data_IF_495744916802
#
_entry.id   IF_495744916802
#
_cell.length_a   1.000
_cell.length_b   1.000
_cell.length_c   1.000
_cell.angle_alpha   90.00
_cell.angle_beta   90.00
_cell.angle_gamma   90.00
#
_symmetry.space_group_name_H-M   'P 1'
#
loop_
_entity.id
_entity.type
_entity.pdbx_description
1 polymer ?
#
# COMPACT_ATOMS: atom_id res chain seq x y z
N UNK A 1 -26.98 -12.15 0.50
CA UNK A 1 -25.47 -12.00 -0.61
C UNK A 1 -24.36 -11.51 0.61
N UNK A 2 -23.86 -12.86 0.76
CA UNK A 2 -22.47 -12.31 1.43
C UNK A 2 -21.47 -11.17 0.41
N UNK A 3 -21.57 -10.13 0.53
CA UNK A 3 -20.33 -8.83 0.22
C UNK A 3 -19.43 -9.21 0.08
N UNK A 4 -18.59 -9.92 -0.41
CA UNK A 4 -17.40 -10.46 -0.49
C UNK A 4 -16.44 -9.09 -0.39
N UNK A 5 -15.72 -9.14 1.42
CA UNK A 5 -15.16 -8.11 2.25
C UNK A 5 -13.70 -8.56 1.01
N UNK A 6 -13.63 -6.78 0.42
CA UNK A 6 -12.33 -6.62 0.19
C UNK A 6 -11.47 -7.26 0.60
N UNK A 7 -10.18 -8.05 0.35
CA UNK A 7 -9.15 -8.73 0.90
C UNK A 7 -8.05 -7.58 1.44
N UNK A 8 -8.04 -8.45 2.41
CA UNK A 8 -6.78 -7.52 3.58
C UNK A 8 -5.49 -8.72 3.90
N UNK A 9 -4.33 -8.63 3.77
CA UNK A 9 -3.45 -9.94 3.23
C UNK A 9 -3.03 -9.69 5.14
N UNK A 10 -3.33 -8.80 6.20
CA UNK A 10 -2.47 -8.14 7.07
C UNK A 10 -3.86 -8.79 8.15
N UNK A 11 -3.06 -9.21 9.47
CA UNK A 11 -4.13 -9.10 10.50
C UNK A 11 -4.66 -8.15 10.94
N UNK A 12 -6.34 -8.05 11.38
CA UNK A 12 -6.81 -7.00 12.10
C UNK A 12 -6.05 -6.63 13.28
N UNK A 13 -6.13 -5.17 13.88
CA UNK A 13 -5.06 -4.84 14.71
C UNK A 13 -5.76 -3.57 14.83
N UNK A 14 -6.32 -3.22 16.37
CA UNK A 14 -7.44 -1.95 16.53
C UNK A 14 -6.40 -0.84 16.15
N UNK A 15 -5.47 -0.93 15.48
CA UNK A 15 -4.22 0.16 15.20
C UNK A 15 -4.30 0.66 13.75
N UNK A 16 -5.04 -0.53 13.16
CA UNK A 16 -5.67 -0.65 11.66
C UNK A 16 -6.57 -1.03 11.10
N UNK A 17 -7.42 -0.99 12.07
CA UNK A 17 -9.55 -1.14 11.87
C UNK A 17 -9.73 0.16 11.50
N UNK A 18 -8.93 1.65 12.08
CA UNK A 18 -9.26 2.63 11.57
C UNK A 18 -8.09 3.89 11.49
N UNK A 19 -8.37 4.86 10.63
CA UNK A 19 -6.96 5.34 10.21
C UNK A 19 -5.45 5.03 9.94
N UNK A 20 -5.78 4.21 10.27
CA UNK A 20 -4.16 2.98 10.00
C UNK A 20 -3.18 3.95 8.40
N UNK A 21 -2.25 2.88 8.54
CA UNK A 21 -1.57 3.39 6.77
C UNK A 21 -1.67 2.35 5.85
N UNK A 22 -2.30 2.08 4.88
CA UNK A 22 -2.70 1.52 3.80
C UNK A 22 -1.40 1.22 2.81
N UNK A 23 -1.17 -0.39 2.36
CA UNK A 23 0.45 -0.25 1.21
C UNK A 23 -0.76 -1.02 0.41
N UNK A 24 -1.24 -0.42 -0.99
CA UNK A 24 -1.82 -0.90 -1.78
C UNK A 24 -1.23 -1.53 -2.97
N UNK A 25 -0.84 -2.28 -3.76
CA UNK A 25 -0.82 -3.19 -4.74
C UNK A 25 -1.76 -3.23 -5.77
N UNK A 26 -1.70 -3.34 -7.26
CA UNK A 26 -2.89 -3.51 -8.04
C UNK A 26 -3.68 -4.36 -7.90
N UNK A 27 -2.54 -6.22 -8.17
CA UNK A 27 -3.42 -6.93 -7.71
C UNK A 27 -2.71 -8.20 -7.27
N UNK A 28 -3.00 -9.39 -6.98
CA UNK A 28 -2.27 -10.36 -6.29
C UNK A 28 -1.17 -11.03 -7.34
N UNK A 29 0.20 -11.23 -7.00
CA UNK A 29 1.03 -12.14 -7.67
C UNK A 29 0.80 -13.17 -7.61
N UNK A 30 0.80 -14.20 -9.00
CA UNK A 30 0.60 -15.38 -8.97
C UNK A 30 1.28 -16.36 -9.57
N UNK A 31 2.57 -16.84 -8.71
CA UNK A 31 4.05 -17.17 -9.16
C UNK A 31 3.54 -18.65 -10.11
N UNK A 32 4.75 -19.14 -10.60
CA UNK A 32 5.18 -20.05 -11.53
C UNK A 32 4.44 -21.73 -10.33
N UNK A 33 4.79 -21.18 -9.39
CA UNK A 33 4.56 -22.76 -8.19
C UNK A 33 3.37 -22.41 -7.86
N UNK A 34 2.64 -21.68 -7.87
CA UNK A 34 1.02 -21.15 -7.35
C UNK A 34 0.39 -22.43 -8.41
N UNK A 35 0.67 -21.97 -9.85
CA UNK A 35 0.21 -22.59 -10.70
C UNK A 35 0.15 -24.05 -10.46
N UNK A 36 1.89 -24.18 -10.35
CA UNK A 36 1.95 -25.94 -10.83
C UNK A 36 1.41 -26.59 -9.91
N UNK A 37 0.95 -25.96 -8.26
CA UNK A 37 0.38 -26.30 -7.09
C UNK A 37 -1.46 -26.56 -7.41
N UNK A 38 -1.83 -25.45 -8.44
CA UNK A 38 -2.80 -25.27 -8.46
C UNK A 38 -3.43 -27.12 -9.56
N UNK A 39 -2.63 -26.48 -10.62
CA UNK A 39 -3.00 -27.87 -11.71
C UNK A 39 -2.86 -29.24 -10.85
N UNK A 40 -1.40 -29.44 -10.33
CA UNK A 40 -1.40 -30.53 -9.36
C UNK A 40 -2.66 -30.91 -8.10
N UNK A 41 -3.60 -29.78 -8.64
CA UNK A 41 -4.93 -29.94 -7.73
C UNK A 41 -4.91 -29.50 -6.15
N UNK A 42 -3.39 -29.18 -5.72
CA UNK A 42 -3.01 -28.62 -4.62
C UNK A 42 -3.63 -27.42 -4.18
N UNK A 43 -4.39 -26.91 -3.50
CA UNK A 43 -5.11 -25.75 -3.16
C UNK A 43 -4.06 -25.50 -1.94
N UNK A 44 -3.16 -24.73 -1.82
CA UNK A 44 -2.75 -23.74 -1.01
C UNK A 44 -3.43 -23.08 0.29
N UNK A 45 -3.07 -23.91 1.05
CA UNK A 45 -3.27 -23.69 2.44
C UNK A 45 -3.17 -21.99 2.55
N UNK A 46 -4.59 -21.23 3.12
CA UNK A 46 -4.10 -19.87 2.72
C UNK A 46 -3.25 -19.30 4.36
N UNK A 47 -1.71 -18.79 3.67
CA UNK A 47 -0.77 -18.29 4.77
C UNK A 47 -1.83 -17.76 5.78
N UNK A 48 -1.19 -17.68 7.26
CA UNK A 48 -1.85 -17.34 8.47
C UNK A 48 -1.70 -15.71 8.40
N UNK A 49 -3.24 -14.95 8.41
CA UNK A 49 -2.30 -13.12 8.44
C UNK A 49 -1.55 -13.25 9.61
N UNK A 50 -0.78 -12.12 9.41
CA UNK A 50 0.10 -11.06 10.49
C UNK A 50 0.44 -9.63 10.35
N UNK A 51 0.91 -9.10 11.41
CA UNK A 51 1.42 -7.36 10.49
C UNK A 51 2.21 -7.53 9.45
N UNK A 52 2.31 -6.08 9.05
CA UNK A 52 2.93 -6.18 7.68
C UNK A 52 4.79 -6.43 7.72
N UNK A 53 5.03 -6.39 8.74
CA UNK A 53 6.67 -6.93 8.88
C UNK A 53 7.11 -7.84 9.38
N UNK A 54 5.58 -9.57 9.54
CA UNK A 54 6.33 -10.06 9.95
C UNK A 54 6.92 -11.08 9.02
N UNK A 55 8.18 -11.49 9.11
CA UNK A 55 9.56 -12.53 8.60
C UNK A 55 8.87 -13.44 8.47
N UNK A 56 8.12 -14.19 9.46
CA UNK A 56 7.78 -15.66 9.92
C UNK A 56 6.84 -15.99 8.58
N UNK A 57 5.53 -15.14 8.46
CA UNK A 57 4.59 -15.51 7.54
C UNK A 57 4.27 -14.18 6.19
N UNK A 58 4.89 -13.59 6.16
CA UNK A 58 5.05 -12.13 5.01
C UNK A 58 6.42 -12.04 4.16
N UNK A 59 7.17 -13.13 4.20
CA UNK A 59 8.81 -12.88 3.86
C UNK A 59 8.35 -12.82 2.02
N UNK A 60 7.78 -11.93 2.07
CA UNK A 60 7.59 -12.18 0.19
C UNK A 60 9.10 -10.90 -0.39
N UNK A 61 8.98 -10.81 -1.63
CA UNK A 61 10.12 -9.93 -1.62
C UNK A 61 9.34 -8.51 -2.27
N UNK A 62 8.01 -8.56 -2.24
CA UNK A 62 7.26 -7.35 -2.38
C UNK A 62 7.55 -6.55 -0.78
N UNK A 63 7.03 -7.22 0.09
CA UNK A 63 7.07 -7.23 1.41
C UNK A 63 8.81 -6.77 1.83
N UNK A 64 9.67 -7.20 1.49
CA UNK A 64 11.07 -6.65 1.80
C UNK A 64 11.25 -5.52 0.87
N UNK A 65 11.05 -5.36 -0.36
CA UNK A 65 11.58 -3.90 -0.85
C UNK A 65 10.72 -2.79 -0.31
N UNK A 66 9.71 -2.80 -0.19
CA UNK A 66 8.86 -1.91 0.63
C UNK A 66 9.29 -1.39 2.12
N UNK A 67 10.00 -2.36 2.65
CA UNK A 67 10.47 -2.11 4.62
C UNK A 67 12.03 -1.48 4.14
N UNK A 68 12.77 -2.07 3.08
CA UNK A 68 13.86 -1.48 2.60
C UNK A 68 13.58 0.08 2.07
N UNK A 69 12.48 0.49 1.70
CA UNK A 69 12.07 2.13 1.07
C UNK A 69 11.89 2.87 2.42
N UNK A 70 10.80 1.88 3.03
CA UNK A 70 10.30 2.97 4.32
C UNK A 70 11.56 3.12 5.42
N UNK A 71 12.60 1.92 5.22
CA UNK A 71 13.30 2.25 6.31
C UNK A 71 14.79 3.10 5.54
N UNK A 72 15.18 3.31 4.58
CA UNK A 72 15.44 4.90 3.79
C UNK A 72 14.95 6.18 4.24
N UNK A 73 13.75 6.01 4.65
CA UNK A 73 12.97 7.15 5.03
C UNK A 73 13.37 7.72 6.57
N UNK A 74 13.76 6.43 7.29
CA UNK A 74 14.18 6.68 9.10
C UNK A 74 13.47 5.88 9.75
N UNK A 75 12.61 4.98 9.01
CA UNK A 75 11.67 4.01 9.90
C UNK A 75 12.27 2.82 9.90
N UNK A 76 12.60 2.52 11.70
CA UNK A 76 12.49 1.19 11.90
C UNK A 76 11.19 -0.01 12.62
N UNK A 77 11.54 -0.88 12.18
CA UNK A 77 10.27 -1.89 12.06
C UNK A 77 10.83 -3.63 12.86
N UNK A 78 10.23 -3.88 13.58
CA UNK A 78 10.04 -4.54 14.12
C UNK A 78 9.33 -5.95 12.75
N UNK A 79 10.42 -7.09 13.04
CA UNK A 79 9.95 -8.22 12.15
C UNK A 79 10.00 -9.45 12.33
N UNK A 80 9.35 -9.54 13.84
CA UNK A 80 9.54 -11.07 14.74
C UNK A 80 8.54 -10.90 15.58
N UNK A 81 7.33 -12.01 15.19
CA UNK A 81 6.06 -11.77 15.61
C UNK A 81 5.91 -12.18 16.91
N UNK A 82 5.18 -11.12 17.63
CA UNK A 82 4.65 -11.38 19.64
C UNK A 82 5.69 -10.01 19.96
N UNK A 83 6.91 -9.46 18.99
CA UNK A 83 7.61 -8.30 19.20
C UNK A 83 6.74 -6.90 18.41
N UNK A 84 5.60 -6.95 17.95
CA UNK A 84 4.99 -5.82 17.40
C UNK A 84 4.85 -4.62 17.89
N UNK A 85 5.30 -3.96 17.42
CA UNK A 85 4.21 -2.61 18.49
C UNK A 85 3.28 -2.27 17.86
N UNK A 86 2.63 -1.25 18.27
CA UNK A 86 1.65 -0.25 17.68
C UNK A 86 1.71 0.57 16.31
N UNK A 87 3.00 0.16 16.24
CA UNK A 87 3.51 1.54 14.61
C UNK A 87 3.61 0.06 13.99
N UNK A 88 3.89 -1.07 13.80
CA UNK A 88 3.86 -2.30 13.23
C UNK A 88 2.39 -2.57 12.50
N UNK A 89 1.73 -2.58 13.91
CA UNK A 89 0.37 -2.87 13.31
C UNK A 89 -0.99 -2.10 12.89
N UNK A 90 -0.16 -0.76 13.09
CA UNK A 90 -0.94 0.56 12.23
C UNK A 90 -0.73 0.39 10.69
N UNK A 91 -0.03 -0.69 10.35
CA UNK A 91 0.11 -1.22 8.86
C UNK A 91 -1.25 -2.15 8.35
N UNK A 92 -1.94 -1.82 7.57
CA UNK A 92 -2.16 -3.27 6.60
C UNK A 92 -2.13 -3.18 5.27
N UNK A 93 -2.15 -4.31 3.96
CA UNK A 93 -1.30 -4.47 3.24
C UNK A 93 -2.46 -4.91 2.59
N UNK A 94 -3.41 -4.33 0.81
CA UNK A 94 -4.14 -5.10 0.21
C UNK A 94 -3.60 -4.84 -1.06
N UNK A 95 -4.86 -5.05 -2.11
CA UNK A 95 -4.83 -4.92 -3.18
C UNK A 95 -5.62 -4.02 -4.15
N UNK A 96 -5.82 -2.99 -5.40
CA UNK A 96 -7.21 -2.57 -5.98
C UNK A 96 -8.01 -3.62 -6.26
N UNK A 97 -7.28 -4.69 -6.89
CA UNK A 97 -8.18 -5.83 -7.39
C UNK A 97 -8.05 -7.20 -7.02
N UNK A 98 -9.20 -7.75 -6.99
CA UNK A 98 -8.95 -9.19 -5.72
C UNK A 98 -9.10 -10.37 -6.75
N UNK A 99 -7.56 -9.88 -7.76
CA UNK A 99 -7.78 -10.86 -8.48
C UNK A 99 -5.76 -11.01 -8.78
N UNK A 100 -5.52 -12.18 -9.19
CA UNK A 100 -4.40 -12.55 -9.42
C UNK A 100 -4.04 -12.84 -11.07
N UNK A 101 -2.93 -11.86 -11.24
CA UNK A 101 -2.37 -12.08 -12.17
C UNK A 101 -0.79 -12.82 -12.55
N UNK A 102 0.19 -13.22 -13.00
CA UNK A 102 1.32 -13.81 -13.46
C UNK A 102 2.75 -13.11 -13.94
N UNK A 103 2.47 -11.81 -14.24
CA UNK A 103 3.17 -10.65 -14.36
C UNK A 103 2.68 -8.93 -14.39
N UNK A 104 4.16 -8.73 -13.77
CA UNK A 104 4.08 -7.21 -14.49
C UNK A 104 3.47 -6.79 -15.76
N UNK A 105 3.84 -7.47 -16.59
CA UNK A 105 3.62 -7.59 -18.18
C UNK A 105 1.65 -7.57 -18.48
N UNK A 106 1.70 -8.34 -17.47
CA UNK A 106 -0.17 -8.95 -17.99
C UNK A 106 -0.76 -7.51 -16.85
N UNK A 107 0.49 -6.54 -16.84
CA UNK A 107 -0.17 -5.37 -16.48
C UNK A 107 -0.85 -4.22 -17.66
N UNK A 108 0.14 -4.91 -18.61
CA UNK A 108 -0.57 -4.48 -20.07
C UNK A 108 -1.41 -4.17 -20.28
N UNK A 109 -2.85 -5.07 -20.36
CA UNK A 109 -4.12 -4.77 -20.08
C UNK A 109 -4.88 -4.29 -18.66
N UNK A 110 -3.97 -4.21 -17.68
CA UNK A 110 -4.48 -3.49 -16.59
C UNK A 110 -4.54 -1.65 -16.77
N UNK A 111 -5.99 -0.85 -17.04
CA UNK A 111 -5.76 0.21 -17.61
C UNK A 111 -6.28 1.16 -16.07
N UNK A 112 -6.20 2.38 -16.32
CA UNK A 112 -7.30 3.54 -15.35
C UNK A 112 -8.53 2.93 -15.61
N UNK A 113 -9.38 2.75 -16.41
CA UNK A 113 -10.59 2.42 -16.31
C UNK A 113 -10.62 1.30 -16.20
N UNK A 114 -9.80 0.12 -16.22
CA UNK A 114 -10.30 -0.87 -15.33
C UNK A 114 -9.85 -0.72 -13.76
N UNK A 115 -9.24 -0.15 -13.26
CA UNK A 115 -9.53 0.02 -11.83
C UNK A 115 -10.32 1.24 -11.17
N UNK A 116 -11.05 1.82 -12.06
CA UNK A 116 -12.38 2.97 -11.98
C UNK A 116 -13.62 1.74 -12.22
N UNK A 117 -13.39 0.71 -13.20
CA UNK A 117 -14.95 -0.24 -12.74
C UNK A 117 -15.08 -0.92 -11.68
N UNK A 118 -14.03 -1.64 -11.13
CA UNK A 118 -13.57 -2.08 -10.03
C UNK A 118 -13.52 -1.77 -8.75
N UNK A 119 -13.49 -0.26 -8.75
CA UNK A 119 -13.20 0.13 -7.29
C UNK A 119 -13.93 0.10 -6.41
N UNK A 120 -15.60 -0.37 -6.36
CA UNK A 120 -16.41 -0.88 -5.19
C UNK A 120 -15.57 -1.55 -3.95
N UNK A 121 -14.85 -2.36 -4.40
CA UNK A 121 -14.49 -2.90 -3.30
C UNK A 121 -13.46 -2.40 -2.29
N UNK A 122 -12.70 -1.79 -3.43
CA UNK A 122 -11.48 -1.02 -2.63
C UNK A 122 -12.01 0.59 -1.86
N UNK A 123 -13.14 1.31 -2.21
CA UNK A 123 -13.73 2.10 -1.90
C UNK A 123 -14.31 1.96 -0.62
N UNK A 124 -15.41 0.46 -0.40
CA UNK A 124 -15.82 -0.12 0.58
C UNK A 124 -14.70 -0.10 1.91
N UNK A 125 -13.44 -0.53 1.34
CA UNK A 125 -12.39 -0.81 2.17
C UNK A 125 -11.93 0.33 2.63
N UNK A 126 -11.71 1.63 1.48
CA UNK A 126 -11.31 2.71 2.11
C UNK A 126 -12.69 3.38 3.16
N UNK A 127 -13.84 3.16 2.87
CA UNK A 127 -14.82 4.00 4.08
C UNK A 127 -14.69 3.08 4.94
N UNK A 128 -14.33 1.77 5.41
CA UNK A 128 -14.63 1.22 6.84
C UNK A 128 -13.34 1.21 7.30
N UNK A 129 -12.25 1.55 6.58
CA UNK A 129 -10.66 1.85 7.42
C UNK A 129 -10.31 3.39 7.42
N UNK A 130 -10.73 4.27 6.70
CA UNK A 130 -10.38 5.83 6.45
C UNK A 130 -9.02 5.53 6.68
N UNK A 131 -7.87 5.48 6.10
CA UNK A 131 -6.91 5.09 6.21
C UNK A 131 -5.62 6.99 6.46
N UNK A 132 -5.20 6.73 7.13
CA UNK A 132 -4.44 8.54 7.44
C UNK A 132 -3.30 8.63 6.30
N UNK A 133 -2.77 7.10 5.96
CA UNK A 133 -1.73 7.03 4.49
C UNK A 133 -2.33 5.98 3.93
N UNK A 134 -2.10 6.60 2.27
CA UNK A 134 -2.30 5.76 1.44
C UNK A 134 -0.73 5.30 0.55
N UNK A 135 -0.30 4.40 0.58
CA UNK A 135 0.71 4.24 -0.16
C UNK A 135 0.35 3.06 -1.25
N UNK A 136 0.22 3.60 -2.48
CA UNK A 136 0.06 3.03 -3.41
C UNK A 136 1.48 2.61 -4.33
N UNK A 137 1.75 1.13 -4.86
CA UNK A 137 2.72 0.97 -5.43
C UNK A 137 2.33 0.43 -6.94
N UNK A 138 2.71 1.22 -7.24
CA UNK A 138 2.70 1.69 -9.32
C UNK A 138 1.23 2.93 -9.17
N UNK A 139 1.44 3.64 -10.29
CA UNK A 139 0.72 4.84 -10.86
C UNK A 139 -0.50 4.97 -11.26
N UNK A 140 -1.24 3.87 -11.47
CA UNK A 140 -2.30 3.91 -12.06
C UNK A 140 -3.36 3.59 -10.76
N UNK A 141 -3.40 3.59 -9.77
CA UNK A 141 -4.04 3.44 -8.51
C UNK A 141 -4.30 5.34 -8.04
N UNK A 142 -3.54 5.88 -7.97
CA UNK A 142 -3.72 7.05 -7.98
C UNK A 142 -4.02 8.11 -8.53
N UNK A 143 -3.65 7.88 -10.15
CA UNK A 143 -4.95 8.03 -11.26
C UNK A 143 -6.00 7.85 -11.09
N UNK A 144 -6.50 6.55 -10.99
CA UNK A 144 -7.85 5.98 -10.70
C UNK A 144 -8.69 6.92 -10.01
N UNK A 145 -8.15 7.15 -8.61
CA UNK A 145 -8.55 7.98 -7.58
C UNK A 145 -9.35 9.31 -8.15
N UNK A 146 -8.47 9.91 -9.47
CA UNK A 146 -8.80 11.20 -9.67
C UNK A 146 -9.52 11.12 -10.81
N UNK A 147 -10.46 10.29 -11.24
CA UNK A 147 -11.10 9.77 -12.30
C UNK A 147 -12.29 10.21 -12.12
N UNK A 148 -13.11 11.40 -12.56
CA UNK A 148 -14.48 11.59 -12.30
C UNK A 148 -15.45 10.97 -12.02
N UNK A 149 -15.04 9.67 -12.55
CA UNK A 149 -16.52 8.53 -12.45
C UNK A 149 -16.69 7.99 -10.86
N UNK A 150 -15.25 8.07 -9.96
CA UNK A 150 -15.16 7.60 -8.82
C UNK A 150 -14.80 8.84 -7.65
N UNK A 151 -14.51 9.96 -8.26
CA UNK A 151 -13.54 10.85 -7.88
C UNK A 151 -14.84 11.49 -6.30
N UNK A 152 -15.93 11.51 -6.78
CA UNK A 152 -16.97 12.05 -6.05
C UNK A 152 -17.20 11.15 -4.78
N UNK A 153 -17.35 10.01 -4.88
CA UNK A 153 -17.42 8.77 -3.74
C UNK A 153 -15.90 8.59 -3.09
N UNK A 154 -14.75 8.95 -3.60
CA UNK A 154 -13.65 9.25 -2.66
C UNK A 154 -13.64 10.65 -1.94
N UNK A 155 -13.98 11.59 -2.45
CA UNK A 155 -14.32 12.97 -1.80
C UNK A 155 -14.88 12.90 -0.55
N UNK A 156 -16.37 11.76 -0.75
CA UNK A 156 -17.53 11.51 -0.09
C UNK A 156 -16.86 10.57 1.47
N UNK A 157 -15.56 9.99 1.01
CA UNK A 157 -15.14 8.81 2.41
C UNK A 157 -13.96 9.66 2.99
N UNK A 158 -13.13 10.56 2.02
CA UNK A 158 -11.71 10.73 2.82
C UNK A 158 -12.16 12.42 2.71
N UNK A 159 -12.65 13.17 2.27
CA UNK A 159 -12.77 14.85 2.38
C UNK A 159 -12.09 15.49 1.07
N UNK A 160 -12.22 16.50 1.27
CA UNK A 160 -11.91 17.42 -0.14
C UNK A 160 -10.55 17.20 -0.77
N UNK A 161 -10.27 16.95 -2.13
CA UNK A 161 -8.92 16.73 -3.12
C UNK A 161 -8.49 18.20 -2.90
N UNK A 162 -7.03 18.00 -2.70
CA UNK A 162 -5.68 18.82 -2.67
C UNK A 162 -5.58 19.39 -3.78
N UNK A 163 -6.45 19.08 -5.01
CA UNK A 163 -6.06 19.16 -6.34
C UNK A 163 -5.12 18.36 -7.09
N UNK A 164 -4.24 18.19 -8.15
CA UNK A 164 -3.87 17.09 -8.51
C UNK A 164 -2.26 16.34 -8.02
N UNK A 165 -2.48 15.22 -8.14
CA UNK A 165 -1.00 14.68 -7.82
C UNK A 165 0.26 15.43 -7.69
N UNK A 166 1.17 16.32 -6.52
CA UNK A 166 2.29 16.61 -7.42
C UNK A 166 3.29 15.82 -7.80
N UNK A 167 4.25 15.52 -8.68
CA UNK A 167 5.32 14.56 -9.36
C UNK A 167 6.62 15.03 -7.84
N UNK A 168 7.24 14.34 -7.78
CA UNK A 168 8.89 14.20 -7.12
C UNK A 168 9.76 13.40 -7.46
N UNK A 169 10.80 13.79 -7.97
CA UNK A 169 11.92 12.73 -8.16
C UNK A 169 12.75 13.37 -7.53
N UNK A 170 13.74 12.23 -7.54
CA UNK A 170 15.00 12.26 -6.92
C UNK A 170 16.08 12.59 -7.93
N UNK A 171 17.18 13.37 -7.53
CA UNK A 171 18.38 13.41 -8.59
C UNK A 171 19.57 13.42 -7.67
N UNK A 172 19.99 11.99 -7.13
CA UNK A 172 21.02 11.95 -6.67
C UNK A 172 22.12 12.18 -7.60
N UNK A 173 23.41 12.65 -6.94
CA UNK A 173 24.32 12.81 -7.67
C UNK A 173 24.85 11.49 -8.32
N UNK A 174 25.69 11.89 -9.76
CA UNK A 174 26.15 10.88 -10.67
C UNK A 174 25.08 9.77 -10.88
N UNK A 175 24.00 9.88 -10.60
CA UNK A 175 23.00 8.44 -11.05
C UNK A 175 22.76 8.65 -12.35
N UNK A 176 22.74 7.34 -13.31
CA UNK A 176 22.84 7.55 -14.84
C UNK A 176 21.46 6.03 -14.65
N UNK A 177 20.66 5.85 -13.96
CA UNK A 177 20.03 4.90 -14.05
C UNK A 177 18.66 5.44 -14.53
N UNK A 178 17.83 4.47 -14.67
CA UNK A 178 16.17 4.87 -14.31
C UNK A 178 15.34 5.84 -13.67
N UNK A 179 14.79 7.03 -13.90
CA UNK A 179 14.57 8.15 -12.46
C UNK A 179 13.02 7.95 -12.95
N UNK A 180 12.72 7.42 -11.49
CA UNK A 180 11.30 7.02 -11.47
C UNK A 180 10.83 8.41 -10.64
N UNK A 181 9.37 8.15 -10.60
CA UNK A 181 8.12 9.45 -10.02
C UNK A 181 7.53 8.57 -8.73
N UNK A 182 7.58 9.63 -7.73
CA UNK A 182 6.86 9.68 -6.34
C UNK A 182 6.04 10.37 -7.18
N UNK A 183 4.43 10.20 -6.55
CA UNK A 183 3.38 11.25 -6.52
C UNK A 183 2.66 11.41 -5.29
N UNK A 184 2.74 12.37 -5.22
CA UNK A 184 1.77 12.69 -3.93
C UNK A 184 0.40 13.60 -3.62
N UNK A 185 -0.44 13.36 -3.14
CA UNK A 185 -1.52 14.18 -3.01
C UNK A 185 -2.43 14.10 -1.92
N UNK A 186 -3.45 14.83 -1.49
CA UNK A 186 -4.10 15.11 -0.05
C UNK A 186 -5.45 14.94 0.05
N UNK A 187 -6.49 13.76 0.19
CA UNK A 187 -7.86 14.10 0.57
C UNK A 187 -8.30 14.36 1.76
N UNK A 188 -9.12 14.75 2.01
CA UNK A 188 -9.20 15.60 3.25
C UNK A 188 -7.71 15.23 4.49
N UNK A 189 -7.96 15.07 5.48
CA UNK A 189 -6.75 14.73 6.23
C UNK A 189 -5.64 13.16 5.78
N UNK A 190 -6.07 12.62 5.03
CA UNK A 190 -5.40 11.55 4.64
C UNK A 190 -4.34 11.77 3.60
N UNK A 191 -3.16 11.48 3.49
CA UNK A 191 -2.02 11.50 2.45
C UNK A 191 -1.67 9.90 1.93
N UNK A 192 -1.94 11.09 0.69
CA UNK A 192 -1.40 9.50 -0.48
C UNK A 192 -0.32 9.54 -1.14
N UNK A 193 0.59 8.65 -1.17
CA UNK A 193 1.83 8.90 -1.98
C UNK A 193 1.42 7.51 -2.81
N UNK A 194 1.84 7.26 -4.26
CA UNK A 194 2.30 6.58 -5.33
C UNK A 194 3.74 6.23 -5.19
N UNK A 195 4.29 4.99 -4.95
CA UNK A 195 5.34 4.58 -5.18
C UNK A 195 5.66 4.05 -6.54
N UNK A 196 6.56 3.68 -7.23
CA UNK A 196 6.66 2.79 -8.35
C UNK A 196 6.94 1.10 -8.03
N UNK A 197 6.23 0.41 -8.83
CA UNK A 197 6.52 -1.06 -8.43
C UNK A 197 7.79 -1.48 -7.99
N UNK A 198 8.02 -2.03 -6.89
CA UNK A 198 8.86 -2.70 -6.69
C UNK A 198 9.74 -3.69 -7.42
N UNK A 199 8.80 -4.09 -7.99
CA UNK A 199 9.39 -4.81 -9.50
C UNK A 199 9.29 -4.31 -11.05
N UNK A 200 9.33 -2.83 -10.71
CA UNK A 200 9.42 -2.54 -11.74
C UNK A 200 11.28 -2.40 -12.67
N UNK A 201 11.33 -2.65 -14.27
CA UNK A 201 12.78 -2.64 -14.53
C UNK A 201 13.49 -1.22 -14.15
N UNK A 202 14.66 -1.68 -13.91
CA UNK A 202 15.97 -0.60 -13.70
C UNK A 202 15.58 0.10 -12.50
N UNK A 203 14.42 -0.25 -11.32
CA UNK A 203 14.65 0.44 -10.29
C UNK A 203 15.62 0.00 -9.63
N UNK A 204 16.54 1.00 -9.09
CA UNK A 204 17.39 0.65 -7.91
C UNK A 204 16.85 1.35 -6.54
N UNK A 205 17.54 0.64 -5.50
CA UNK A 205 17.38 1.13 -4.37
C UNK A 205 17.93 1.87 -3.88
N UNK A 206 19.27 2.08 -4.28
CA UNK A 206 19.84 3.75 -4.17
C UNK A 206 19.15 5.08 -4.57
N UNK A 207 18.30 5.36 -5.99
CA UNK A 207 17.49 5.81 -6.32
C UNK A 207 16.18 5.87 -5.66
N UNK A 208 16.06 4.85 -4.90
CA UNK A 208 14.41 5.18 -4.23
C UNK A 208 14.85 5.67 -2.82
N UNK A 209 15.88 5.25 -2.11
CA UNK A 209 16.50 5.95 -0.61
C UNK A 209 16.49 7.56 -1.08
N UNK A 210 16.98 8.22 -2.46
CA UNK A 210 17.03 9.38 -2.46
C UNK A 210 15.70 9.63 -2.53
N UNK A 211 14.65 9.21 -3.41
CA UNK A 211 12.91 9.60 -3.49
C UNK A 211 12.17 9.70 -2.45
N UNK A 212 12.71 10.58 -1.61
CA UNK A 212 11.80 11.16 -0.28
C UNK A 212 10.58 11.55 -0.57
N UNK A 213 9.39 10.76 0.02
CA UNK A 213 7.84 11.81 -0.02
C UNK A 213 8.32 12.72 1.21
N UNK A 214 7.16 13.92 0.71
CA UNK A 214 6.93 15.27 1.09
C UNK A 214 6.63 15.08 2.29
N UNK A 215 7.45 16.26 3.40
CA UNK A 215 7.58 16.32 4.55
C UNK A 215 6.23 15.65 5.02
N UNK A 216 4.78 16.22 4.45
CA UNK A 216 3.80 16.23 5.38
C UNK A 216 3.38 14.69 5.64
N UNK A 217 3.80 13.51 4.27
CA UNK A 217 3.39 12.17 4.64
C UNK A 217 4.78 11.38 5.74
N UNK A 218 5.81 12.16 5.97
CA UNK A 218 6.94 11.73 6.65
C UNK A 218 6.01 11.80 8.39
N UNK A 219 5.36 13.59 8.30
CA UNK A 219 5.36 13.75 9.26
C UNK A 219 3.94 12.87 10.00
N UNK A 220 3.08 12.48 9.27
CA UNK A 220 2.01 11.65 9.38
C UNK A 220 2.08 10.10 9.69
N UNK A 221 3.14 9.74 8.94
CA UNK A 221 3.20 8.81 9.47
C UNK A 221 4.32 8.39 10.90
N UNK A 222 5.50 9.15 11.24
CA UNK A 222 5.81 9.81 12.81
C UNK A 222 4.65 9.77 13.29
N UNK A 223 3.64 10.52 13.35
CA UNK A 223 2.61 10.45 14.16
C UNK A 223 1.96 9.39 14.76
N UNK A 224 1.54 7.65 13.42
CA UNK A 224 1.43 6.72 13.92
C UNK A 224 2.46 5.88 14.70
N UNK A 225 3.81 6.47 14.86
CA UNK A 225 5.05 6.06 14.97
C UNK A 225 4.93 6.61 16.54
N UNK A 226 4.36 7.69 16.73
CA UNK A 226 4.84 8.38 18.55
C UNK A 226 3.41 7.65 19.05
N UNK A 227 2.48 7.44 18.71
CA UNK A 227 0.96 7.54 18.94
C UNK A 227 1.31 5.82 19.85
N UNK A 228 1.97 5.97 21.48
CA UNK A 228 2.04 5.32 22.24
C UNK A 228 0.67 5.70 23.09
N UNK A 229 0.31 4.79 23.59
CA UNK A 229 -0.51 4.08 24.57
C UNK A 229 -1.63 5.11 25.17
N UNK A 230 -2.47 5.94 24.29
CA UNK A 230 -4.00 6.49 24.64
C UNK A 230 -4.52 5.42 25.02
N UNK A 231 -4.51 4.10 26.01
CA UNK A 231 -5.73 4.09 27.12
C UNK A 231 -6.66 4.90 27.54
N UNK A 232 -7.72 4.49 26.51
CA UNK A 232 -8.78 4.83 27.80
C UNK A 232 -8.87 5.15 28.95
N UNK A 233 -8.43 6.70 29.56
CA UNK A 233 -8.70 6.50 30.98
C UNK A 233 -10.08 7.60 30.55
N UNK A 234 -11.37 6.38 30.96
CA UNK A 234 -12.70 6.89 31.23
C UNK A 234 -12.37 7.81 32.73
N UNK A 235 -13.14 8.86 32.30
CA UNK A 235 -13.40 9.26 33.42
C UNK A 235 -15.28 8.95 33.62
#
# INVERSE_FOLDING_TARGET
MDTLKHQVITKDFPENLDGGIMICGINFGYSAEDEALEKAGIIAAQDPLSFFSDKAVNNTRFRNKILAWLSSWGFEFVTQNGKEGAFERTFFQTNWLDTQTRSITSDGSITVNTLVQEADGFLRLLESRKPSVIIFVGGLMIEALNDIQIRQRVVSILGERSGNAKIYRADPPNYTGTKFKLLAQKFGETQIISLPHPQARGISDEYVAALKPPIHVIHKIIEKQMQKGRSHVSL
#
